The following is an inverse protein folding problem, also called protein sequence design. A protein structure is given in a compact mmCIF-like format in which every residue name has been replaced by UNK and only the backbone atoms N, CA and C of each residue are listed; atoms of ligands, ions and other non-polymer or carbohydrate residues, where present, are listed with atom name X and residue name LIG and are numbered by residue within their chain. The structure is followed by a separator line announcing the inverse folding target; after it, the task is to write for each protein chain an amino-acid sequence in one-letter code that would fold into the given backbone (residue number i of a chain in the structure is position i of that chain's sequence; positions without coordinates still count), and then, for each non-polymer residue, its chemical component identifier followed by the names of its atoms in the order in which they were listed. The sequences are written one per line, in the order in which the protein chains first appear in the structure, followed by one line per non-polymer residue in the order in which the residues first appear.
data_IF_590403970826
#
_entry.id   IF_590403970826
#
_cell.length_a   1.000
_cell.length_b   1.000
_cell.length_c   1.000
_cell.angle_alpha   90.00
_cell.angle_beta   90.00
_cell.angle_gamma   90.00
#
_symmetry.space_group_name_H-M   'P 1'
#
loop_
_entity.id
_entity.type
_entity.pdbx_description
1 polymer ?
#
# COMPACT_ATOMS: atom_id res chain seq x y z
N UNK A 1 22.93 1.37 -6.32
CA UNK A 1 21.36 2.01 -6.26
C UNK A 1 20.85 1.73 -4.78
N UNK A 2 20.51 2.58 -3.80
CA UNK A 2 19.70 1.93 -2.66
C UNK A 2 18.14 1.90 -3.02
N UNK A 3 17.68 0.45 -2.86
CA UNK A 3 16.60 0.60 -3.09
C UNK A 3 15.80 0.66 -1.60
N UNK A 4 14.53 1.91 -1.91
CA UNK A 4 13.55 2.42 -0.95
C UNK A 4 12.86 0.99 -0.34
N UNK A 5 12.81 0.34 0.70
CA UNK A 5 11.75 -0.05 1.48
C UNK A 5 10.55 0.74 1.44
N UNK A 6 9.71 0.36 1.38
CA UNK A 6 8.16 0.60 0.84
C UNK A 6 7.14 -0.31 1.43
N UNK A 7 5.69 -0.01 1.94
CA UNK A 7 4.56 -0.48 1.86
C UNK A 7 3.69 -0.27 1.36
N UNK A 8 3.50 -1.56 0.58
CA UNK A 8 2.52 -1.16 -0.99
C UNK A 8 1.27 -1.48 -0.06
N UNK A 9 0.15 -0.34 -0.23
CA UNK A 9 -1.20 -0.55 0.26
C UNK A 9 -2.15 -0.27 -1.29
N UNK A 10 -2.53 -1.64 -1.57
CA UNK A 10 -3.92 -1.51 -2.62
C UNK A 10 -5.28 -1.16 -1.54
N UNK A 11 -5.95 -0.50 -2.23
CA UNK A 11 -7.32 0.00 -2.65
C UNK A 11 -7.71 -0.45 -3.52
N UNK A 12 -9.06 -1.20 -3.52
CA UNK A 12 -10.02 -1.78 -4.71
C UNK A 12 -11.27 -1.24 -4.33
N UNK A 13 -11.89 -1.01 -5.29
CA UNK A 13 -13.36 -0.81 -5.56
C UNK A 13 -13.94 -2.59 -5.52
N UNK A 14 -15.24 -2.87 -4.79
CA UNK A 14 -16.07 -4.06 -5.05
C UNK A 14 -15.86 -4.92 -6.74
N UNK A 15 -15.55 -4.06 -7.85
CA UNK A 15 -15.68 -4.95 -9.17
C UNK A 15 -13.84 -4.82 -9.87
N UNK A 16 -12.70 -4.07 -8.89
CA UNK A 16 -11.28 -3.87 -9.61
C UNK A 16 -10.76 -5.46 -10.07
N UNK A 17 -10.04 -5.24 -11.32
CA UNK A 17 -9.07 -6.56 -11.70
C UNK A 17 -8.11 -6.77 -10.71
N UNK A 18 -8.50 -8.20 -10.54
CA UNK A 18 -6.71 -8.67 -9.67
C UNK A 18 -5.73 -8.48 -10.04
N UNK A 19 -5.41 -8.00 -11.22
CA UNK A 19 -3.87 -7.51 -11.78
C UNK A 19 -3.33 -6.45 -11.34
N UNK A 20 -4.03 -5.55 -10.64
CA UNK A 20 -3.41 -4.23 -10.57
C UNK A 20 -2.80 -4.25 -9.24
N UNK A 21 -2.65 -5.45 -8.31
CA UNK A 21 -1.80 -5.50 -7.65
C UNK A 21 -0.16 -5.47 -7.76
N UNK A 22 0.00 -6.38 -9.10
CA UNK A 22 1.01 -6.55 -9.84
C UNK A 22 1.69 -5.11 -10.42
N UNK A 23 0.59 -4.34 -10.78
CA UNK A 23 0.99 -3.65 -11.82
C UNK A 23 1.25 -2.29 -10.63
N UNK A 24 1.32 -2.12 -9.67
CA UNK A 24 1.27 -1.57 -8.67
C UNK A 24 3.47 -1.79 -7.86
N UNK A 25 3.15 -3.13 -7.69
CA UNK A 25 4.47 -3.35 -7.47
C UNK A 25 5.73 -3.31 -8.30
N UNK A 26 5.42 -3.70 -9.60
CA UNK A 26 6.10 -3.10 -11.16
C UNK A 26 6.96 -1.84 -10.69
N UNK A 27 5.72 -1.13 -10.47
CA UNK A 27 6.46 0.55 -10.67
C UNK A 27 6.87 0.99 -10.06
N UNK A 28 6.49 0.29 -8.45
CA UNK A 28 7.45 0.48 -7.04
C UNK A 28 8.64 -0.16 -7.53
N UNK A 29 9.01 -1.54 -7.89
CA UNK A 29 10.34 -1.78 -8.38
C UNK A 29 11.07 -0.87 -9.44
N UNK A 30 10.64 -0.32 -10.36
CA UNK A 30 11.01 0.77 -11.47
C UNK A 30 11.37 1.88 -11.25
N UNK A 31 10.92 2.51 -10.04
CA UNK A 31 11.13 3.71 -9.01
C UNK A 31 12.31 3.36 -7.93
N UNK A 32 12.61 2.11 -8.18
CA UNK A 32 14.06 1.98 -6.95
C UNK A 32 13.31 1.51 -5.71
N UNK A 33 11.78 1.35 -5.66
CA UNK A 33 11.41 0.73 -4.25
C UNK A 33 11.29 -0.17 -4.16
N UNK A 34 11.32 -1.40 -2.64
CA UNK A 34 10.88 -2.45 -2.70
C UNK A 34 9.87 -2.77 -1.93
N UNK A 35 8.62 -3.73 -2.00
CA UNK A 35 7.41 -3.44 -1.38
C UNK A 35 7.81 -4.61 -0.43
N UNK A 36 7.75 -4.18 0.80
CA UNK A 36 8.26 -5.19 1.68
C UNK A 36 6.91 -5.80 2.71
N UNK A 37 6.01 -5.28 2.51
CA UNK A 37 4.45 -5.69 3.35
C UNK A 37 3.47 -5.09 1.79
N UNK A 38 2.83 -6.16 2.09
CA UNK A 38 1.05 -5.56 1.25
C UNK A 38 0.24 -5.63 1.89
N UNK A 39 -0.76 -4.40 2.07
CA UNK A 39 -1.90 -4.48 3.07
C UNK A 39 -3.08 -3.96 1.34
N UNK A 40 -4.33 -4.77 1.71
CA UNK A 40 -5.50 -4.50 0.37
C UNK A 40 -6.66 -3.76 1.51
N UNK A 41 -7.28 -3.05 0.93
CA UNK A 41 -8.84 -3.02 1.41
C UNK A 41 -9.52 -2.83 0.32
N UNK A 42 -10.66 -3.28 0.68
CA UNK A 42 -11.97 -3.16 -0.37
C UNK A 42 -12.64 -2.53 0.19
N UNK A 43 -12.92 -0.74 -0.75
CA UNK A 43 -13.93 0.26 -0.59
C UNK A 43 -14.85 -0.01 -1.60
N UNK A 44 -16.29 0.91 -0.64
CA UNK A 44 -17.46 1.06 -1.74
C UNK A 44 -17.39 2.60 -2.03
N UNK A 45 -16.67 3.20 -1.22
CA UNK A 45 -16.06 4.22 -1.72
C UNK A 45 -14.93 4.67 -0.65
N UNK A 46 -14.08 5.66 -1.19
CA UNK A 46 -12.84 5.97 -0.74
C UNK A 46 -13.00 7.29 0.86
N UNK A 47 -12.77 7.49 1.49
CA UNK A 47 -12.30 8.13 2.98
C UNK A 47 -11.71 9.75 2.27
N UNK A 48 -12.56 10.56 2.02
CA UNK A 48 -11.92 12.20 1.76
C UNK A 48 -10.86 12.13 2.60
N UNK A 49 -10.73 11.96 3.93
CA UNK A 49 -9.74 12.04 5.06
C UNK A 49 -8.32 11.48 4.58
N UNK A 50 -8.34 10.08 4.78
CA UNK A 50 -7.31 9.19 4.43
C UNK A 50 -7.20 8.17 3.08
N UNK A 51 -8.13 8.82 2.29
CA UNK A 51 -8.63 7.76 0.90
C UNK A 51 -9.07 6.62 1.41
N UNK A 52 -7.82 5.56 2.30
CA UNK A 52 -8.60 4.25 2.96
C UNK A 52 -9.40 4.39 4.59
N UNK A 53 -9.88 3.65 4.93
CA UNK A 53 -10.58 3.14 5.96
C UNK A 53 -10.04 3.39 7.94
N UNK A 54 -9.69 4.74 8.66
CA UNK A 54 -8.97 4.52 9.66
C UNK A 54 -8.35 3.52 10.16
N UNK A 55 -9.02 2.45 10.67
CA UNK A 55 -8.84 1.19 11.25
C UNK A 55 -7.42 0.55 10.22
N UNK A 56 -7.69 0.65 8.66
CA UNK A 56 -6.63 0.43 8.06
C UNK A 56 -4.72 1.43 7.90
N UNK A 57 -5.26 2.86 8.49
CA UNK A 57 -4.56 3.67 8.68
C UNK A 57 -2.89 2.71 10.13
N UNK A 58 -4.29 2.94 11.08
CA UNK A 58 -3.60 2.14 12.36
C UNK A 58 -2.90 1.36 11.70
N UNK A 59 -3.39 -0.18 11.24
CA UNK A 59 -2.68 -1.42 11.14
C UNK A 59 -1.40 -0.78 9.65
N UNK A 60 -1.39 0.00 9.17
CA UNK A 60 -0.25 0.33 8.35
C UNK A 60 0.91 0.76 9.66
N UNK A 61 0.71 1.51 9.79
CA UNK A 61 1.19 2.28 11.34
C UNK A 61 1.97 1.36 11.83
N UNK A 62 1.13 0.23 12.48
CA UNK A 62 1.73 -0.74 13.32
C UNK A 62 2.75 -1.55 12.60
N UNK A 63 2.32 -2.23 11.46
CA UNK A 63 3.49 -2.52 10.35
C UNK A 63 4.84 -2.07 10.52
N UNK A 64 4.51 -0.26 10.07
CA UNK A 64 5.64 0.09 9.54
C UNK A 64 6.35 0.51 10.83
N UNK A 65 5.96 0.73 11.82
CA UNK A 65 6.56 0.56 13.42
C UNK A 65 7.52 -1.12 13.37
N UNK A 66 7.07 -2.36 13.43
CA UNK A 66 7.13 -3.71 13.54
C UNK A 66 8.49 -3.70 12.39
N UNK A 67 8.32 -3.10 11.31
CA UNK A 67 9.69 -3.47 10.15
C UNK A 67 10.17 -2.04 9.80
N UNK A 68 10.01 -1.52 10.61
CA UNK A 68 11.10 0.03 10.65
C UNK A 68 11.01 0.39 9.03
N UNK A 69 10.07 0.36 8.72
CA UNK A 69 9.76 1.12 7.36
C UNK A 69 9.28 2.68 7.31
N UNK A 70 9.46 3.47 6.68
CA UNK A 70 8.58 4.61 6.75
C UNK A 70 8.05 5.46 5.69
N UNK A 71 8.12 4.41 4.89
CA UNK A 71 7.22 4.80 3.31
C UNK A 71 5.98 3.93 2.90
N UNK A 72 5.00 4.67 2.86
CA UNK A 72 3.81 3.93 2.12
C UNK A 72 3.73 4.08 0.58
N UNK A 73 3.07 3.45 -0.27
CA UNK A 73 2.85 3.59 -1.85
C UNK A 73 1.48 3.05 -1.66
N UNK A 74 0.68 3.81 -1.97
CA UNK A 74 -0.71 3.40 -2.57
C UNK A 74 -1.34 3.57 -4.07
#
# INVERSE_FOLDING_TARGET
MFMQEVIQVNVFENKENPNKDFELESLINTAGGKSVAKISQVVSKVNPAYYIGSGKVSEIEDIAKKIKCKYSCF
#
